data_IF_150075739077
#
_entry.id   IF_150075739077
#
_cell.length_a   1.000
_cell.length_b   1.000
_cell.length_c   1.000
_cell.angle_alpha   90.00
_cell.angle_beta   90.00
_cell.angle_gamma   90.00
#
_symmetry.space_group_name_H-M   'P 1'
#
loop_
_entity.id
_entity.type
_entity.pdbx_description
1 polymer ?
#
# COMPACT_ATOMS: atom_id res chain seq x y z
N UNK A 1 0.24 6.02 16.88
CA UNK A 1 0.50 7.19 15.40
C UNK A 1 -0.98 6.49 15.40
N UNK A 2 -1.81 7.68 15.00
CA UNK A 2 -3.18 7.94 13.75
C UNK A 2 -3.06 6.76 12.58
N UNK A 3 -3.68 5.88 12.35
CA UNK A 3 -3.93 4.84 11.03
C UNK A 3 -5.32 4.45 10.99
N UNK A 4 -5.95 4.48 9.86
CA UNK A 4 -7.13 4.18 9.86
C UNK A 4 -6.89 2.77 8.82
N UNK A 5 -7.22 1.78 9.62
CA UNK A 5 -7.57 0.28 8.96
C UNK A 5 -5.67 -0.27 9.54
N UNK A 6 -5.09 -1.78 8.68
CA UNK A 6 -4.60 -2.35 8.67
C UNK A 6 -3.98 -3.03 7.88
N UNK A 7 -2.62 -2.98 7.74
CA UNK A 7 -1.83 -3.67 6.74
C UNK A 7 -0.36 -4.08 7.07
N UNK A 8 -0.64 -5.78 7.24
CA UNK A 8 0.58 -6.39 7.67
C UNK A 8 1.09 -7.90 7.18
N UNK A 9 2.28 -7.65 6.63
CA UNK A 9 2.83 -8.77 6.09
C UNK A 9 3.58 -9.99 7.02
N UNK A 10 2.82 -11.31 7.41
CA UNK A 10 3.67 -12.07 7.79
C UNK A 10 4.57 -13.08 6.53
N UNK A 11 5.93 -12.83 7.14
CA UNK A 11 6.97 -13.33 6.13
C UNK A 11 7.88 -14.66 7.15
N UNK A 12 7.85 -16.14 6.95
CA UNK A 12 9.20 -16.51 7.40
C UNK A 12 10.12 -17.22 6.58
N UNK A 13 11.33 -16.42 7.45
CA UNK A 13 12.34 -16.59 6.33
C UNK A 13 12.94 -18.17 5.82
N UNK A 14 12.36 -19.05 6.47
CA UNK A 14 12.13 -20.75 6.43
C UNK A 14 11.92 -21.17 5.83
N UNK A 15 10.13 -20.21 5.38
CA UNK A 15 9.46 -20.62 4.42
C UNK A 15 9.04 -19.62 4.13
N UNK A 16 9.89 -19.19 2.49
CA UNK A 16 9.78 -18.11 2.23
C UNK A 16 8.39 -18.34 0.80
N UNK A 17 7.96 -19.36 1.26
CA UNK A 17 6.61 -19.39 0.08
C UNK A 17 5.30 -18.99 1.22
N UNK A 18 5.40 -19.17 2.55
CA UNK A 18 4.91 -18.85 2.72
C UNK A 18 4.63 -17.47 3.73
N UNK A 19 3.75 -16.40 2.60
CA UNK A 19 3.69 -15.06 3.01
C UNK A 19 2.07 -14.95 3.06
N UNK A 20 1.60 -13.90 4.30
CA UNK A 20 0.51 -13.62 4.57
C UNK A 20 0.33 -12.25 4.36
N UNK A 21 -0.79 -11.66 3.71
CA UNK A 21 -0.80 -10.40 3.64
C UNK A 21 -2.09 -10.27 4.42
N UNK A 22 -2.18 -9.08 5.80
CA UNK A 22 -3.51 -9.02 6.29
C UNK A 22 -3.82 -7.83 5.91
N UNK A 23 -5.16 -7.49 5.16
CA UNK A 23 -5.64 -5.63 5.29
C UNK A 23 -7.06 -5.77 6.11
N UNK A 24 -6.83 -4.67 7.12
CA UNK A 24 -8.12 -4.70 7.82
C UNK A 24 -8.71 -3.17 7.32
N UNK A 25 -9.90 -3.02 6.85
CA UNK A 25 -10.33 -1.77 6.64
C UNK A 25 -11.17 -0.98 7.85
N UNK A 26 -11.44 -0.07 7.41
CA UNK A 26 -12.53 0.62 8.34
C UNK A 26 -14.09 0.32 7.64
N UNK A 27 -15.13 1.31 8.16
CA UNK A 27 -16.41 0.94 8.00
C UNK A 27 -16.48 1.59 6.61
N UNK A 28 -15.38 2.09 5.90
CA UNK A 28 -15.80 2.84 4.59
C UNK A 28 -14.95 2.07 3.33
N UNK A 29 -13.96 0.81 4.39
CA UNK A 29 -13.44 0.23 3.29
C UNK A 29 -12.32 0.23 3.11
N UNK A 30 -11.53 1.56 3.60
CA UNK A 30 -10.81 2.03 3.44
C UNK A 30 -9.56 1.90 4.00
N UNK A 31 -8.31 2.17 3.75
CA UNK A 31 -6.95 1.76 4.70
C UNK A 31 -5.65 2.74 4.50
N UNK A 32 -5.42 3.35 5.18
CA UNK A 32 -4.59 4.83 5.25
C UNK A 32 -3.60 4.22 6.39
N UNK A 33 -2.08 4.74 6.11
CA UNK A 33 -1.28 4.66 6.93
C UNK A 33 -0.02 5.80 6.85
N UNK A 34 0.31 5.98 7.93
CA UNK A 34 1.93 7.02 7.93
C UNK A 34 3.06 5.94 7.32
N UNK A 35 3.77 7.17 6.87
CA UNK A 35 4.85 5.91 6.42
C UNK A 35 5.70 4.96 7.33
N UNK A 36 5.82 5.63 8.47
CA UNK A 36 6.12 4.87 10.06
C UNK A 36 5.51 3.83 9.79
N UNK A 37 4.14 3.26 9.89
CA UNK A 37 3.32 2.42 9.83
C UNK A 37 3.55 1.27 8.51
N UNK A 38 3.89 1.92 7.19
CA UNK A 38 4.33 1.56 5.75
C UNK A 38 5.40 0.58 5.95
N UNK A 39 6.59 1.76 6.81
CA UNK A 39 8.22 1.03 7.04
C UNK A 39 8.01 -0.27 7.91
N UNK A 40 7.22 -0.03 8.80
CA UNK A 40 6.73 -1.09 9.73
C UNK A 40 6.39 -2.81 8.83
N UNK A 41 5.40 -2.23 8.56
CA UNK A 41 4.95 -3.63 7.45
C UNK A 41 5.55 -3.81 6.32
N UNK A 42 6.72 -3.25 6.13
CA UNK A 42 7.10 -3.36 5.12
C UNK A 42 9.07 -4.25 5.51
N UNK A 43 8.98 -3.89 7.15
CA UNK A 43 10.45 -4.46 7.58
C UNK A 43 11.70 -3.23 6.85
N UNK A 44 11.63 -1.95 6.63
CA UNK A 44 12.22 -1.20 6.08
C UNK A 44 12.07 -0.01 6.89
N UNK A 45 13.43 0.79 6.39
CA UNK A 45 13.45 2.27 6.97
C UNK A 45 12.61 3.66 6.48
N UNK A 46 12.10 4.74 7.31
CA UNK A 46 11.38 5.50 7.00
C UNK A 46 12.47 5.86 5.51
N UNK A 47 13.56 6.35 5.62
CA UNK A 47 14.12 6.86 3.94
C UNK A 47 13.55 5.89 2.95
N UNK A 48 13.61 4.45 2.93
CA UNK A 48 13.11 4.32 1.64
C UNK A 48 11.95 3.61 1.59
N UNK A 49 10.72 4.40 2.72
CA UNK A 49 9.68 4.84 2.17
C UNK A 49 9.55 6.21 1.18
N UNK A 50 10.45 7.08 1.70
CA UNK A 50 10.09 8.25 1.49
C UNK A 50 10.68 8.34 0.07
N UNK A 51 12.03 7.94 -0.03
CA UNK A 51 12.64 7.29 -1.52
C UNK A 51 11.80 6.72 -2.51
N UNK A 52 10.62 5.97 -2.11
CA UNK A 52 9.77 5.48 -2.92
C UNK A 52 8.19 6.31 -3.35
N UNK A 53 8.28 7.31 -2.61
CA UNK A 53 7.28 7.85 -3.11
C UNK A 53 7.50 8.82 -3.66
N UNK A 54 8.95 9.52 -3.75
CA UNK A 54 9.80 10.39 -4.69
C UNK A 54 10.21 10.01 -6.41
N UNK A 55 10.20 8.37 -6.04
CA UNK A 55 9.98 7.81 -7.50
C UNK A 55 8.87 7.66 -7.60
N UNK A 56 7.77 6.66 -7.24
CA UNK A 56 6.69 6.97 -7.91
C UNK A 56 5.96 8.30 -8.25
N UNK A 57 6.14 9.78 -7.55
CA UNK A 57 5.72 10.93 -7.82
C UNK A 57 6.50 11.10 -9.29
N UNK A 58 7.73 10.87 -9.73
CA UNK A 58 8.29 10.97 -10.55
C UNK A 58 7.74 10.26 -11.78
N UNK A 59 7.30 9.07 -11.76
CA UNK A 59 6.58 8.44 -12.32
C UNK A 59 5.63 8.54 -13.18
N UNK A 60 5.04 9.23 -12.27
CA UNK A 60 2.87 9.47 -12.32
C UNK A 60 1.77 8.40 -12.08
N UNK A 61 2.43 7.49 -10.96
CA UNK A 61 2.27 6.37 -10.26
C UNK A 61 1.05 7.01 -9.05
N UNK A 62 1.54 8.24 -8.24
CA UNK A 62 0.91 8.61 -7.32
C UNK A 62 1.41 9.99 -7.37
N UNK A 63 -0.04 10.38 -6.64
CA UNK A 63 -0.87 11.44 -7.08
C UNK A 63 -0.74 12.58 -5.25
N UNK A 64 -0.15 13.25 -5.57
CA UNK A 64 -0.29 14.13 -3.85
C UNK A 64 -1.48 14.02 -3.43
N UNK A 65 -2.35 14.86 -4.32
CA UNK A 65 -3.98 15.10 -4.27
C UNK A 65 -5.13 14.10 -3.81
N UNK A 66 -5.12 13.35 -4.41
CA UNK A 66 -5.67 12.03 -4.15
C UNK A 66 -5.15 10.85 -3.24
N UNK A 67 -4.10 10.06 -3.23
CA UNK A 67 -3.10 9.14 -2.50
C UNK A 67 -2.74 9.91 -1.21
N UNK A 68 -3.01 10.88 -0.92
CA UNK A 68 -2.77 11.68 0.72
C UNK A 68 -4.19 12.15 1.34
N UNK A 69 -3.96 11.64 2.54
CA UNK A 69 -5.01 12.32 3.61
C UNK A 69 -4.34 12.90 4.70
N UNK A 70 -4.24 13.76 4.90
CA UNK A 70 -3.79 14.42 6.01
C UNK A 70 -4.56 14.53 7.40
N UNK A 71 -4.45 14.18 8.29
CA UNK A 71 -5.07 13.61 9.82
C UNK A 71 -4.38 14.54 10.93
N UNK A 72 -5.56 15.40 11.29
CA UNK A 72 -5.11 16.47 12.58
C UNK A 72 -5.01 15.92 13.38
N UNK A 73 -4.29 16.28 14.59
CA UNK A 73 -3.97 15.48 16.04
C UNK A 73 -3.84 16.84 17.39
N UNK A 74 -4.13 16.70 18.26
CA UNK A 74 -2.99 17.66 19.42
C UNK A 74 -2.23 16.31 20.21
N UNK A 75 -1.01 16.88 20.20
CA UNK A 75 0.07 15.95 20.98
C UNK A 75 0.53 16.79 21.93
N UNK A 76 0.66 16.73 23.05
CA UNK A 76 0.93 17.21 24.17
C UNK A 76 1.04 19.03 24.14
N UNK A 77 -0.90 19.27 23.66
CA UNK A 77 -1.12 20.63 23.66
C UNK A 77 -1.04 21.40 22.37
N UNK A 78 -0.03 20.46 21.36
CA UNK A 78 0.31 20.75 20.11
C UNK A 78 -0.61 20.68 19.36
N UNK A 79 -1.02 21.12 18.24
CA UNK A 79 -1.47 20.88 17.10
C UNK A 79 -0.44 20.39 15.93
N UNK A 80 -0.51 18.94 15.53
CA UNK A 80 0.06 18.11 14.68
C UNK A 80 -0.87 17.88 13.87
N UNK A 81 -0.18 17.78 12.65
CA UNK A 81 -0.65 16.38 11.65
C UNK A 81 0.16 15.40 10.87
N UNK A 82 0.00 14.50 10.26
CA UNK A 82 0.37 13.24 9.83
C UNK A 82 -0.27 13.21 8.41
N UNK A 83 0.86 13.35 7.57
CA UNK A 83 0.44 12.23 6.12
C UNK A 83 -0.04 10.56 5.93
N UNK A 84 -1.23 10.30 5.70
CA UNK A 84 -1.31 9.00 5.88
C UNK A 84 -1.56 8.66 3.78
N UNK A 85 -1.03 7.57 3.74
CA UNK A 85 -1.41 6.91 2.46
C UNK A 85 -1.91 5.67 2.37
N UNK A 86 -2.83 6.20 1.15
CA UNK A 86 -4.10 5.00 0.59
C UNK A 86 -3.60 3.84 -0.02
N UNK A 87 -4.04 2.47 0.22
CA UNK A 87 -4.00 1.44 -0.14
C UNK A 87 -3.12 0.68 -1.52
N UNK A 88 -3.36 1.50 -2.67
CA UNK A 88 -2.80 1.96 -3.60
C UNK A 88 -1.47 2.61 -3.40
N UNK A 89 -1.02 3.37 -3.23
CA UNK A 89 0.11 3.70 -2.62
C UNK A 89 0.94 2.74 -1.66
N UNK A 90 0.46 1.89 -1.01
CA UNK A 90 1.06 1.16 0.57
C UNK A 90 1.43 -0.04 -0.42
N UNK A 91 0.22 0.10 -1.57
CA UNK A 91 1.32 -1.47 -2.75
C UNK A 91 2.01 -1.30 -3.49
N UNK A 92 1.94 -0.35 -4.39
CA UNK A 92 3.05 0.60 -5.06
C UNK A 92 4.14 0.49 -4.51
N UNK A 93 4.22 1.28 -3.27
CA UNK A 93 5.40 1.24 -2.17
C UNK A 93 6.19 -0.52 -2.13
N UNK A 94 5.51 -1.29 -2.19
CA UNK A 94 5.94 -2.80 -2.36
C UNK A 94 6.62 -3.32 -3.34
N UNK A 95 6.08 -2.82 -4.63
CA UNK A 95 7.25 -2.94 -5.30
C UNK A 95 7.80 -2.60 -5.95
N UNK A 96 8.35 -1.32 -5.21
CA UNK A 96 8.77 -0.41 -6.21
C UNK A 96 10.67 0.08 -4.67
N UNK A 97 10.08 -0.95 -3.14
CA UNK A 97 11.05 -0.84 -2.44
C UNK A 97 11.84 -1.96 -2.58
N UNK A 98 13.61 -1.77 -1.86
CA UNK A 98 14.11 -3.55 -1.69
C UNK A 98 13.92 -3.30 -0.13
N UNK A 99 13.60 -4.76 -0.03
CA UNK A 99 13.47 -5.35 1.46
C UNK A 99 13.24 -6.98 1.70
N UNK A 100 13.52 -7.65 2.38
CA UNK A 100 12.77 -9.18 2.23
C UNK A 100 11.44 -9.01 2.36
N UNK A 101 10.78 -8.53 3.38
CA UNK A 101 9.49 -8.57 3.18
C UNK A 101 8.62 -8.15 1.72
N UNK A 102 9.20 -7.01 1.06
CA UNK A 102 8.81 -6.53 0.09
C UNK A 102 8.74 -7.23 -0.92
N UNK A 103 9.97 -8.34 -1.06
CA UNK A 103 10.25 -9.43 -2.08
C UNK A 103 9.36 -10.25 -1.92
N UNK A 104 8.91 -10.78 -0.20
CA UNK A 104 8.20 -11.56 -0.30
C UNK A 104 6.84 -11.15 -0.39
N UNK A 105 6.40 -10.35 -0.43
CA UNK A 105 5.16 -9.12 -0.75
C UNK A 105 4.88 -9.57 -2.86
N UNK A 106 5.91 -8.96 -3.42
CA UNK A 106 5.76 -9.24 -4.71
C UNK A 106 5.43 -10.68 -5.00
N UNK A 107 6.18 -11.77 -4.90
CA UNK A 107 6.22 -13.12 -5.27
C UNK A 107 5.12 -13.63 -4.91
N UNK A 108 4.48 -12.83 -3.61
CA UNK A 108 2.13 -13.17 -2.99
C UNK A 108 1.89 -12.42 -3.92
N UNK A 109 1.87 -11.05 -4.11
CA UNK A 109 1.02 -10.61 -5.16
C UNK A 109 1.13 -11.55 -6.51
N UNK A 110 2.11 -11.42 -7.03
CA UNK A 110 2.65 -12.30 -8.37
C UNK A 110 1.15 -13.89 -8.33
N UNK A 111 1.99 -14.61 -7.04
CA UNK A 111 1.29 -15.92 -7.24
C UNK A 111 -0.27 -15.41 -7.35
N UNK A 112 -0.78 -15.18 -6.09
CA UNK A 112 -2.17 -14.40 -5.97
C UNK A 112 -2.83 -14.08 -7.16
N UNK A 113 -2.35 -13.54 -7.88
CA UNK A 113 -2.82 -12.84 -9.62
C UNK A 113 -3.07 -14.16 -10.50
N UNK A 114 -2.11 -15.25 -10.67
CA UNK A 114 -1.46 -15.97 -11.56
C UNK A 114 -2.66 -17.20 -11.05
N UNK A 115 -3.20 -17.70 -9.58
CA UNK A 115 -3.63 -18.67 -9.26
C UNK A 115 -5.33 -18.31 -9.23
N UNK A 116 -5.73 -16.94 -9.84
CA UNK A 116 -6.80 -16.43 -9.52
C UNK A 116 -7.50 -16.76 -11.13
N UNK A 117 -6.27 -16.90 -12.05
CA UNK A 117 -6.40 -17.23 -13.50
C UNK A 117 -6.32 -18.74 -13.97
N UNK A 118 -5.05 -19.36 -13.09
CA UNK A 118 -4.84 -20.71 -13.51
C UNK A 118 -6.43 -21.42 -13.29
N UNK A 119 -7.52 -21.31 -12.11
CA UNK A 119 -8.82 -21.87 -12.24
C UNK A 119 -9.37 -21.66 -13.38
N UNK A 120 -9.40 -21.10 -14.94
CA UNK A 120 -9.93 -20.36 -16.23
C UNK A 120 -9.11 -20.63 -16.98
N UNK A 121 -8.86 -21.98 -17.78
CA UNK A 121 -8.53 -22.82 -18.81
C UNK A 121 -8.74 -21.53 -20.00
N UNK A 122 -9.26 -20.24 -20.04
CA UNK A 122 -9.79 -19.61 -21.56
C UNK A 122 -8.73 -18.14 -21.63
N UNK A 123 -8.66 -17.81 -21.78
CA UNK A 123 -8.22 -15.97 -22.34
C UNK A 123 -8.49 -15.11 -21.27
N UNK A 124 -7.85 -14.49 -20.63
CA UNK A 124 -8.53 -13.28 -19.78
C UNK A 124 -8.14 -11.98 -20.29
N UNK A 125 -8.75 -11.30 -20.61
CA UNK A 125 -8.32 -9.81 -20.91
C UNK A 125 -9.02 -8.91 -19.93
N UNK A 126 -7.97 -8.04 -19.11
CA UNK A 126 -7.87 -7.14 -18.09
C UNK A 126 -8.12 -5.82 -18.78
N UNK A 127 -9.18 -5.15 -18.50
CA UNK A 127 -9.37 -4.08 -18.93
C UNK A 127 -10.07 -3.01 -17.56
N UNK A 128 -9.34 -1.83 -17.58
CA UNK A 128 -9.93 -0.94 -16.60
C UNK A 128 -10.66 -0.58 -16.98
N UNK A 129 -11.41 -0.09 -17.20
CA UNK A 129 -12.88 0.96 -17.52
C UNK A 129 -12.78 2.58 -16.69
N UNK A 130 -12.32 3.12 -17.15
CA UNK A 130 -11.72 4.38 -15.92
C UNK A 130 -12.96 5.39 -15.84
N UNK A 131 -13.34 5.48 -14.20
CA UNK A 131 -14.33 6.14 -14.11
C UNK A 131 -14.52 7.13 -14.01
N UNK A 132 -15.48 8.21 -15.11
CA UNK A 132 -15.49 9.66 -15.16
C UNK A 132 -15.81 10.31 -13.75
N UNK A 133 -14.73 10.74 -12.70
CA UNK A 133 -15.03 11.30 -11.95
C UNK A 133 -16.51 12.44 -11.63
N UNK A 134 -17.03 12.03 -11.31
CA UNK A 134 -18.39 13.21 -11.44
C UNK A 134 -17.94 14.20 -11.33
N UNK A 135 -17.82 15.37 -11.78
CA UNK A 135 -17.61 16.71 -11.29
C UNK A 135 -17.43 17.23 -9.93
N UNK A 136 -16.76 17.80 -9.11
CA UNK A 136 -17.28 18.96 -8.30
C UNK A 136 -17.95 19.62 -9.06
N UNK A 137 -19.58 19.88 -8.28
CA UNK A 137 -20.14 21.39 -8.53
C UNK A 137 -19.43 22.36 -7.47
#
# INVERSE_FOLDING_TARGET
MIKIGNFEIEYDRNAPERVAVKIETDKNGEVWLSKCDIARAYDVFVQSVNAGLKSLAKTGDFDEYTDVRVEHFIYNGKNCSTDLYGLKTIVALGFRMKGLKCEAFRKWAARRLAESFEAKKNTVILCMTGEKRKGLN
#
